data_IF_238679139934
#
_entry.id   IF_238679139934
#
_cell.length_a   1.000
_cell.length_b   1.000
_cell.length_c   1.000
_cell.angle_alpha   90.00
_cell.angle_beta   90.00
_cell.angle_gamma   90.00
#
_symmetry.space_group_name_H-M   'P 1'
#
loop_
_entity.id
_entity.type
_entity.pdbx_description
1 polymer ?
#
# COMPACT_ATOMS: atom_id res chain seq x y z
N UNK A 1 -12.38 13.40 19.99
CA UNK A 1 -12.24 12.46 20.40
C UNK A 1 -10.21 12.65 20.06
N UNK A 2 -9.80 12.30 21.04
CA UNK A 2 -8.34 12.84 20.98
C UNK A 2 -7.31 12.03 19.32
N UNK A 3 -6.92 13.45 18.96
CA UNK A 3 -6.82 12.87 17.40
C UNK A 3 -4.49 12.93 17.71
N UNK A 4 -4.09 13.05 18.63
CA UNK A 4 -2.89 12.78 19.08
C UNK A 4 -2.41 11.47 18.46
N UNK A 5 -1.60 11.26 17.54
CA UNK A 5 -1.23 10.12 16.76
C UNK A 5 0.41 10.08 17.33
N UNK A 6 0.81 9.67 18.38
CA UNK A 6 2.57 9.83 18.41
C UNK A 6 3.12 9.38 17.60
N UNK A 7 2.68 7.63 17.20
CA UNK A 7 3.04 7.14 16.24
C UNK A 7 3.61 7.73 15.27
N UNK A 8 2.80 8.79 14.27
CA UNK A 8 2.82 8.98 13.13
C UNK A 8 3.57 10.40 13.23
N UNK A 9 3.74 10.50 14.87
CA UNK A 9 5.09 11.85 14.73
C UNK A 9 5.96 11.05 14.85
N UNK A 10 6.38 9.75 15.58
CA UNK A 10 7.96 9.39 15.76
C UNK A 10 8.20 8.32 14.09
N UNK A 11 7.26 8.13 13.74
CA UNK A 11 7.45 6.67 12.70
C UNK A 11 7.57 7.75 11.27
N UNK A 12 7.06 8.89 11.29
CA UNK A 12 6.89 9.26 9.94
C UNK A 12 7.36 10.93 10.19
N UNK A 13 7.12 11.68 10.90
CA UNK A 13 7.45 13.17 10.61
C UNK A 13 8.89 13.38 11.27
N UNK A 14 9.17 12.96 12.01
CA UNK A 14 10.21 12.78 12.50
C UNK A 14 11.60 12.40 11.93
N UNK A 15 11.02 11.19 11.33
CA UNK A 15 12.20 10.70 10.39
C UNK A 15 12.11 11.35 8.97
N UNK A 16 10.71 11.49 8.72
CA UNK A 16 10.84 12.56 7.38
C UNK A 16 10.89 14.07 7.14
N UNK A 17 12.00 14.77 8.01
CA UNK A 17 11.64 15.91 8.24
C UNK A 17 13.17 16.82 7.29
N UNK A 18 13.46 16.42 6.91
CA UNK A 18 14.74 16.80 5.77
C UNK A 18 14.67 17.49 4.61
N UNK A 19 15.24 18.31 4.05
CA UNK A 19 14.87 19.78 3.70
C UNK A 19 14.65 18.94 2.15
N UNK A 20 14.85 17.81 1.76
CA UNK A 20 14.08 17.66 0.15
C UNK A 20 12.83 16.78 0.51
N UNK A 21 12.23 16.30 1.51
CA UNK A 21 11.23 15.58 2.12
C UNK A 21 9.58 15.80 3.02
N UNK A 22 10.13 17.88 2.38
CA UNK A 22 8.87 18.32 2.64
C UNK A 22 8.20 18.38 1.84
N UNK A 23 7.64 17.30 1.13
CA UNK A 23 7.03 18.01 -0.14
C UNK A 23 5.36 16.92 0.42
N UNK A 24 4.75 16.79 -0.77
CA UNK A 24 3.16 15.88 -0.61
C UNK A 24 3.41 14.23 -0.88
N UNK A 25 3.19 13.56 0.02
CA UNK A 25 3.24 12.37 0.19
C UNK A 25 1.56 11.80 0.06
N UNK A 26 1.31 11.19 -1.11
CA UNK A 26 0.41 10.41 -1.00
C UNK A 26 0.26 8.90 -0.91
N UNK A 27 -0.75 8.71 0.07
CA UNK A 27 -0.80 7.43 0.98
C UNK A 27 -1.58 6.33 0.71
N UNK A 28 -1.12 5.02 0.75
CA UNK A 28 -2.24 3.70 0.72
C UNK A 28 -2.23 3.38 1.68
N UNK A 29 -2.92 2.47 2.15
CA UNK A 29 -2.91 1.72 3.41
C UNK A 29 -2.83 0.06 3.19
N UNK A 30 -1.66 -0.40 3.33
CA UNK A 30 -1.90 -2.08 3.90
C UNK A 30 -2.23 -2.72 4.57
N UNK A 31 -2.10 -4.36 4.64
CA UNK A 31 -2.69 -5.16 5.30
C UNK A 31 -2.26 -4.56 7.37
N UNK A 32 -1.49 -4.62 7.76
CA UNK A 32 -0.95 -3.43 8.75
C UNK A 32 -1.45 -2.57 9.40
N UNK A 33 -1.69 -2.02 8.43
CA UNK A 33 -2.67 -0.43 8.69
C UNK A 33 -4.28 -0.65 8.78
N UNK A 34 -4.75 -2.20 8.49
CA UNK A 34 -6.34 -2.42 8.12
C UNK A 34 -6.03 -3.61 9.74
N UNK A 35 -5.21 -4.15 10.39
CA UNK A 35 -5.40 -4.40 12.09
C UNK A 35 -5.91 -3.41 12.60
N UNK A 36 -4.80 -1.92 12.58
CA UNK A 36 -5.01 -0.57 12.95
C UNK A 36 -6.55 0.17 13.21
N UNK A 37 -6.27 1.24 13.32
CA UNK A 37 -7.23 2.52 12.74
C UNK A 37 -7.13 3.11 11.31
N UNK A 38 -7.28 2.80 10.67
CA UNK A 38 -7.09 3.45 9.16
C UNK A 38 -7.72 4.49 8.97
N UNK A 39 -9.05 4.41 9.19
CA UNK A 39 -9.93 5.76 9.39
C UNK A 39 -9.11 6.94 10.32
N UNK A 40 -8.35 7.02 10.97
CA UNK A 40 -7.29 7.46 11.98
C UNK A 40 -6.32 8.43 11.34
N UNK A 41 -5.90 7.55 10.06
CA UNK A 41 -4.78 7.48 9.31
C UNK A 41 -5.14 8.31 8.16
N UNK A 42 -6.23 8.19 7.34
CA UNK A 42 -7.27 9.16 6.54
C UNK A 42 -7.56 10.07 7.29
N UNK A 43 -8.06 10.36 8.74
CA UNK A 43 -8.15 11.81 9.16
C UNK A 43 -6.62 12.71 9.46
N UNK A 44 -5.61 11.96 9.51
CA UNK A 44 -4.47 12.94 10.03
C UNK A 44 -3.91 13.56 8.73
N UNK A 45 -4.65 13.07 7.91
CA UNK A 45 -5.12 14.31 6.16
C UNK A 45 -5.12 15.36 6.52
N UNK A 46 -5.96 15.96 7.62
CA UNK A 46 -6.16 17.45 8.15
C UNK A 46 -4.79 17.65 9.13
N UNK A 47 -4.04 17.37 9.61
CA UNK A 47 -3.33 17.17 10.39
C UNK A 47 -1.70 17.29 9.95
N UNK A 48 -0.95 17.12 8.95
CA UNK A 48 0.03 17.22 8.37
C UNK A 48 -0.29 17.73 6.88
N UNK A 49 0.67 18.96 6.38
CA UNK A 49 1.04 19.22 5.31
C UNK A 49 1.81 18.41 4.08
N UNK A 50 2.27 17.21 4.96
CA UNK A 50 2.98 16.27 3.90
C UNK A 50 2.59 15.21 3.63
N UNK A 51 1.47 14.68 5.14
CA UNK A 51 0.28 13.62 4.57
C UNK A 51 -1.08 13.74 3.86
N UNK A 52 -0.90 13.14 2.79
CA UNK A 52 -2.31 13.37 1.43
C UNK A 52 -3.03 11.72 1.80
N UNK A 53 -3.63 11.18 2.44
CA UNK A 53 -4.26 10.62 2.58
C UNK A 53 -6.46 10.24 2.66
N UNK A 54 -7.16 11.28 1.76
CA UNK A 54 -8.35 11.66 2.01
C UNK A 54 -8.70 10.76 2.32
N UNK A 55 -8.57 9.45 1.61
CA UNK A 55 -9.90 7.89 1.20
C UNK A 55 -9.38 6.94 1.70
N UNK A 56 -9.52 6.18 1.33
CA UNK A 56 -9.19 4.48 1.66
C UNK A 56 -8.33 4.32 -0.04
N UNK A 57 -9.06 4.80 -1.11
CA UNK A 57 -9.43 4.34 -2.21
C UNK A 57 -9.40 5.96 -3.14
N UNK A 58 -8.49 6.90 -4.02
CA UNK A 58 -8.56 8.22 -4.88
C UNK A 58 -8.26 8.10 -5.84
N UNK A 59 -8.28 9.51 -6.63
CA UNK A 59 -7.44 9.28 -8.03
C UNK A 59 -6.91 10.67 -7.45
N UNK A 60 -5.78 10.49 -8.30
CA UNK A 60 -4.92 11.94 -8.95
C UNK A 60 -4.81 12.37 -9.94
N UNK A 61 -4.61 13.63 -9.97
CA UNK A 61 -4.18 14.07 -11.77
C UNK A 61 -3.65 14.97 -11.36
N UNK A 62 -2.61 15.04 -12.69
CA UNK A 62 -1.75 16.03 -12.59
C UNK A 62 -1.05 16.31 -14.21
N UNK A 63 -1.26 17.50 -14.38
CA UNK A 63 -0.80 17.94 -15.57
C UNK A 63 0.95 18.26 -15.26
N UNK A 64 1.32 17.90 -16.46
CA UNK A 64 2.49 18.14 -16.59
C UNK A 64 3.04 18.77 -18.05
N UNK A 65 4.10 19.57 -18.50
CA UNK A 65 4.19 20.62 -19.47
C UNK A 65 3.37 20.42 -20.47
N UNK A 66 3.78 19.31 -21.28
CA UNK A 66 2.74 18.99 -22.21
C UNK A 66 2.14 17.56 -22.46
N UNK A 67 1.98 16.94 -20.94
CA UNK A 67 0.86 15.78 -21.29
C UNK A 67 0.22 15.53 -19.41
N UNK A 68 -0.86 14.71 -19.03
CA UNK A 68 -1.37 14.55 -18.08
C UNK A 68 -1.11 13.13 -17.20
N UNK A 69 -0.94 13.37 -16.20
CA UNK A 69 -0.65 11.76 -15.41
C UNK A 69 -2.06 12.09 -14.54
N UNK A 70 -2.66 10.74 -14.61
CA UNK A 70 -3.86 10.16 -13.77
C UNK A 70 -3.11 8.64 -12.73
N UNK A 71 -3.31 9.29 -11.53
CA UNK A 71 -3.45 7.97 -10.70
C UNK A 71 -3.58 7.59 -9.68
N UNK A 72 -4.05 6.51 -10.13
CA UNK A 72 -5.47 5.82 -9.16
C UNK A 72 -5.08 5.11 -7.70
N UNK A 73 -5.03 5.45 -6.71
CA UNK A 73 -4.85 4.72 -5.51
C UNK A 73 -5.67 4.15 -5.16
N UNK A 74 -5.48 2.75 -5.07
CA UNK A 74 -6.64 1.25 -4.57
C UNK A 74 -5.82 0.82 -2.93
N UNK A 75 -7.29 0.60 -2.72
CA UNK A 75 -6.97 -0.13 -1.24
C UNK A 75 -7.28 -1.73 -1.65
N UNK A 76 -6.21 -2.42 -1.47
CA UNK A 76 -6.03 -4.09 -1.96
C UNK A 76 -6.77 -4.67 -0.91
N UNK A 77 -6.89 -4.62 0.34
CA UNK A 77 -7.60 -4.90 1.78
C UNK A 77 -8.68 -5.24 1.67
N UNK A 78 -9.62 -3.91 1.32
CA UNK A 78 -10.71 -3.75 0.94
C UNK A 78 -11.15 -4.64 -0.30
N UNK A 79 -10.85 -4.54 -1.15
CA UNK A 79 -10.94 -5.52 -2.80
C UNK A 79 -10.96 -6.93 -2.29
N UNK A 80 -9.99 -7.58 -1.67
CA UNK A 80 -9.06 -8.84 -2.06
C UNK A 80 -9.42 -9.67 -0.15
N UNK A 81 -9.75 -8.96 0.50
CA UNK A 81 -9.47 -9.18 1.89
C UNK A 81 -8.14 -9.20 2.72
N UNK A 82 -7.93 -8.97 3.96
CA UNK A 82 -6.82 -8.98 4.71
C UNK A 82 -5.57 -10.38 5.10
N UNK A 83 -4.28 -9.86 4.69
CA UNK A 83 -3.52 -11.46 5.28
C UNK A 83 -2.96 -10.61 6.42
N UNK A 84 -2.51 -11.91 7.15
CA UNK A 84 -1.59 -12.02 8.48
C UNK A 84 -0.37 -11.88 7.70
N UNK A 85 0.42 -11.18 7.88
CA UNK A 85 2.13 -10.94 7.50
C UNK A 85 2.70 -12.73 8.15
N UNK A 86 3.06 -13.92 7.86
CA UNK A 86 3.58 -14.82 8.40
C UNK A 86 5.19 -14.64 8.66
N UNK A 87 5.81 -13.49 7.87
CA UNK A 87 7.24 -12.92 8.03
C UNK A 87 7.69 -12.96 9.88
N UNK A 88 6.59 -12.75 10.81
CA UNK A 88 6.61 -12.99 12.62
C UNK A 88 6.05 -13.90 13.38
N UNK A 89 5.43 -14.95 12.37
CA UNK A 89 4.88 -16.12 12.94
C UNK A 89 5.45 -16.97 13.78
N UNK A 90 5.10 -17.19 14.83
CA UNK A 90 5.34 -17.99 15.63
C UNK A 90 5.42 -19.37 15.03
N UNK A 91 5.84 -21.24 15.51
CA UNK A 91 5.90 -22.09 15.38
C UNK A 91 4.49 -22.29 15.22
N UNK A 92 3.48 -21.74 15.68
CA UNK A 92 1.66 -22.38 15.68
C UNK A 92 1.08 -21.36 14.34
N UNK A 93 2.03 -20.48 13.93
CA UNK A 93 1.17 -20.05 12.72
C UNK A 93 1.68 -20.78 11.52
N UNK A 94 2.37 -21.11 11.53
CA UNK A 94 3.18 -22.54 10.51
C UNK A 94 2.42 -23.41 10.37
N UNK A 95 1.71 -23.60 11.61
CA UNK A 95 1.05 -24.70 11.71
C UNK A 95 -0.51 -25.35 11.55
N UNK A 96 -1.18 -23.90 11.56
CA UNK A 96 -2.20 -23.31 11.09
C UNK A 96 -3.02 -22.76 9.40
N UNK A 97 -1.59 -22.38 9.02
CA UNK A 97 -1.95 -21.84 7.63
C UNK A 97 -3.40 -22.21 6.77
N UNK A 98 -4.52 -21.63 7.32
CA UNK A 98 -5.15 -21.41 5.78
C UNK A 98 -4.74 -20.08 5.01
N UNK A 99 -4.12 -20.13 3.55
CA UNK A 99 -3.52 -19.19 2.50
C UNK A 99 -3.07 -18.57 2.60
N UNK A 100 -1.92 -17.87 2.09
CA UNK A 100 -1.21 -17.00 1.87
C UNK A 100 -1.81 -16.01 1.02
N UNK A 101 -2.55 -16.23 0.37
CA UNK A 101 -3.68 -15.60 -0.58
C UNK A 101 -4.80 -14.58 0.89
N UNK A 102 -5.07 -13.63 0.59
CA UNK A 102 -6.32 -13.08 1.20
C UNK A 102 -7.78 -13.77 0.54
N UNK A 103 -8.28 -14.42 2.14
CA UNK A 103 -9.84 -15.57 1.72
C UNK A 103 -11.00 -14.77 1.08
N UNK A 104 -10.54 -13.53 0.48
CA UNK A 104 -12.28 -12.71 -0.12
C UNK A 104 -12.39 -11.05 1.08
N UNK A 105 -12.96 -10.41 0.41
CA UNK A 105 -13.01 -9.02 1.28
C UNK A 105 -14.00 -9.30 2.13
N UNK A 106 -13.48 -8.57 3.07
CA UNK A 106 -14.58 -8.64 4.46
C UNK A 106 -16.10 -8.03 4.39
N UNK A 107 -16.57 -6.95 3.37
CA UNK A 107 -17.28 -6.57 2.74
C UNK A 107 -17.26 -6.40 1.28
N UNK A 108 -17.92 -7.70 0.74
CA UNK A 108 -18.52 -7.90 -0.51
C UNK A 108 -19.04 -6.82 -1.32
N UNK A 109 -19.85 -6.22 -0.58
CA UNK A 109 -20.44 -4.68 -1.33
C UNK A 109 -19.56 -3.68 -1.40
N UNK A 110 -18.69 -3.21 -0.11
CA UNK A 110 -17.59 -2.59 -0.32
C UNK A 110 -16.79 -2.56 -1.61
N UNK A 111 -16.36 -3.66 -1.65
CA UNK A 111 -15.05 -4.16 -2.91
C UNK A 111 -15.67 -4.31 -3.83
N UNK A 112 -17.41 -4.41 -4.22
CA UNK A 112 -17.65 -4.54 -5.74
C UNK A 112 -18.13 -2.64 -5.80
N UNK A 113 -18.32 -1.84 -5.25
CA UNK A 113 -17.96 0.14 -4.99
C UNK A 113 -16.56 0.09 -5.72
N UNK A 114 -15.66 -0.60 -4.88
CA UNK A 114 -14.61 -0.18 -5.38
C UNK A 114 -14.08 -0.60 -6.88
N UNK A 115 -14.72 -1.89 -6.82
CA UNK A 115 -14.21 -2.65 -8.44
C UNK A 115 -14.59 -1.86 -9.34
N UNK A 116 -16.10 -1.21 -9.22
CA UNK A 116 -16.59 -0.69 -9.95
C UNK A 116 -16.06 0.88 -10.32
N UNK A 117 -15.82 1.94 -9.42
CA UNK A 117 -14.96 2.77 -9.30
C UNK A 117 -13.49 2.61 -9.66
N UNK A 118 -12.94 1.53 -10.15
CA UNK A 118 -11.55 1.44 -10.41
C UNK A 118 -12.61 1.60 -12.31
N UNK A 119 -12.87 0.41 -12.50
CA UNK A 119 -13.48 0.46 -14.08
C UNK A 119 -14.13 1.48 -14.34
N UNK A 120 -15.08 2.37 -13.59
CA UNK A 120 -15.30 4.03 -14.33
C UNK A 120 -14.04 4.83 -14.44
N UNK A 121 -13.22 5.09 -13.23
CA UNK A 121 -11.78 5.68 -13.51
C UNK A 121 -10.86 5.30 -14.67
N UNK A 122 -10.54 4.49 -14.96
CA UNK A 122 -9.91 3.40 -16.28
C UNK A 122 -10.40 4.08 -17.27
N UNK A 123 -11.92 3.53 -17.53
CA UNK A 123 -12.75 3.73 -18.96
C UNK A 123 -12.84 5.25 -19.24
N UNK A 124 -12.60 6.32 -18.16
CA UNK A 124 -12.92 7.75 -18.28
C UNK A 124 -11.77 8.55 -18.38
N UNK A 125 -11.02 7.99 -17.53
CA UNK A 125 -9.23 8.78 -18.04
C UNK A 125 -9.16 8.71 -19.41
N UNK A 126 -8.44 10.33 -19.79
CA UNK A 126 -7.65 10.88 -20.97
C UNK A 126 -6.49 10.74 -21.00
N UNK A 127 -5.98 10.30 -19.94
CA UNK A 127 -4.25 10.84 -19.63
C UNK A 127 -3.71 10.25 -20.43
N UNK A 128 -2.23 11.23 -20.60
CA UNK A 128 -1.31 10.05 -21.44
C UNK A 128 -0.51 8.99 -20.81
N UNK A 129 -0.55 9.03 -19.01
CA UNK A 129 -0.13 7.96 -18.49
C UNK A 129 -0.92 7.85 -17.16
N UNK A 130 -1.91 6.54 -17.14
CA UNK A 130 -2.72 6.45 -16.55
C UNK A 130 -1.48 5.12 -15.36
N UNK A 131 -1.34 5.39 -13.92
CA UNK A 131 -0.76 4.75 -12.84
C UNK A 131 -1.87 4.17 -12.32
N UNK A 132 -1.56 2.80 -11.57
CA UNK A 132 -2.76 2.33 -10.47
C UNK A 132 -1.17 1.68 -9.26
N UNK A 133 -1.37 2.79 -7.85
CA UNK A 133 -0.67 1.86 -7.16
C UNK A 133 -1.62 0.77 -5.88
N UNK A 134 -1.18 0.08 -5.26
CA UNK A 134 -2.23 -0.91 -4.60
C UNK A 134 -1.15 -0.99 -3.36
N UNK A 135 -1.55 -1.98 -2.21
CA UNK A 135 -0.40 -2.35 -1.25
C UNK A 135 0.22 -4.15 -1.27
N UNK A 136 -0.70 -4.94 -2.08
CA UNK A 136 -0.64 -6.50 -2.50
C UNK A 136 -0.28 -6.35 -4.43
N UNK A 137 0.97 -7.50 -4.43
CA UNK A 137 0.91 -7.35 -5.71
C UNK A 137 -0.16 -8.18 -6.32
N UNK A 138 -0.26 -7.78 -7.54
CA UNK A 138 -0.35 -8.70 -8.71
C UNK A 138 0.31 -10.10 -9.28
N UNK A 139 1.56 -9.59 -9.11
CA UNK A 139 2.94 -10.72 -9.85
C UNK A 139 3.57 -10.68 -8.61
N UNK A 140 3.93 -11.43 -8.13
CA UNK A 140 5.47 -11.59 -7.25
C UNK A 140 5.92 -12.99 -7.30
N UNK A 141 7.19 -13.09 -7.22
CA UNK A 141 8.33 -14.13 -7.20
C UNK A 141 8.70 -14.43 -5.43
N UNK A 142 8.48 -13.45 -4.83
CA UNK A 142 8.89 -13.59 -3.32
C UNK A 142 8.00 -14.34 -2.72
N UNK A 143 7.97 -14.34 -1.27
CA UNK A 143 7.61 -14.34 0.07
C UNK A 143 6.28 -15.18 -0.11
N UNK A 144 5.63 -14.19 -0.47
CA UNK A 144 3.71 -13.96 -0.68
C UNK A 144 3.07 -14.37 -2.33
N UNK A 145 3.98 -14.10 -3.23
CA UNK A 145 3.53 -14.42 -4.38
C UNK A 145 2.38 -13.96 -5.37
N UNK A 146 1.78 -14.19 -6.03
CA UNK A 146 1.12 -13.60 -6.99
C UNK A 146 -0.43 -13.35 -6.15
N UNK A 147 -1.69 -12.24 -5.80
CA UNK A 147 -2.64 -12.17 -5.59
C UNK A 147 -3.71 -12.67 -6.21
N UNK A 148 -4.40 -13.90 -6.38
CA UNK A 148 -5.07 -14.18 -6.97
C UNK A 148 -6.37 -13.21 -7.06
N UNK A 149 -7.35 -12.71 -6.31
CA UNK A 149 -8.16 -12.16 -6.72
C UNK A 149 -7.59 -10.62 -7.57
N UNK A 150 -6.18 -10.22 -7.31
CA UNK A 150 -6.02 -9.44 -8.49
C UNK A 150 -5.76 -9.52 -9.74
N UNK A 151 -4.93 -10.90 -9.93
CA UNK A 151 -4.57 -11.16 -10.95
C UNK A 151 -5.74 -11.57 -11.84
N UNK A 152 -7.20 -12.27 -11.22
CA UNK A 152 -8.42 -12.01 -11.80
C UNK A 152 -8.95 -11.48 -12.20
N UNK A 153 -9.32 -10.06 -11.63
CA UNK A 153 -9.79 -8.95 -11.57
C UNK A 153 -8.88 -7.82 -12.03
N UNK A 154 -8.07 -7.12 -11.12
CA UNK A 154 -7.60 -6.14 -11.31
C UNK A 154 -6.74 -6.26 -13.20
N UNK A 155 -5.95 -7.22 -13.36
CA UNK A 155 -5.55 -7.40 -14.55
C UNK A 155 -5.67 -7.14 -15.59
N UNK A 156 -7.09 -7.98 -15.97
CA UNK A 156 -7.68 -7.85 -16.79
C UNK A 156 -8.26 -6.44 -17.44
N UNK A 157 -8.71 -5.48 -15.99
CA UNK A 157 -8.77 -4.10 -16.26
C UNK A 157 -7.58 -3.36 -16.83
N UNK A 158 -6.94 -3.31 -15.65
CA UNK A 158 -5.32 -2.76 -16.38
C UNK A 158 -5.00 -2.66 -17.85
N UNK A 159 -5.15 -4.36 -18.14
CA UNK A 159 -4.76 -4.46 -19.53
C UNK A 159 -5.48 -4.28 -20.72
N UNK A 160 -7.45 -3.91 -20.47
CA UNK A 160 -8.62 -3.24 -21.00
C UNK A 160 -8.49 -2.03 -21.28
N UNK A 161 -7.68 -1.24 -20.87
CA UNK A 161 -7.91 0.26 -20.75
C UNK A 161 -6.33 0.61 -20.64
N UNK A 162 -5.40 0.12 -20.98
CA UNK A 162 -3.93 0.78 -21.53
C UNK A 162 -3.18 1.27 -20.39
N UNK A 163 -3.75 0.85 -19.02
CA UNK A 163 -2.49 1.48 -17.98
C UNK A 163 -1.04 0.95 -18.18
N UNK A 164 -0.22 2.46 -17.92
CA UNK A 164 0.96 2.90 -18.18
C UNK A 164 1.74 1.34 -17.07
N UNK A 165 1.46 1.43 -15.52
CA UNK A 165 2.28 0.39 -14.87
C UNK A 165 1.25 0.34 -13.58
N UNK A 166 1.28 -0.99 -12.93
CA UNK A 166 0.85 -0.70 -11.43
C UNK A 166 2.07 -1.20 -10.62
N UNK A 167 1.83 -0.33 -8.96
CA UNK A 167 3.03 -0.05 -8.30
C UNK A 167 2.44 -0.87 -7.62
N UNK A 168 3.12 -1.70 -6.43
CA UNK A 168 2.76 -2.68 -5.31
C UNK A 168 4.05 -2.90 -4.23
N UNK A 169 3.26 -2.71 -2.87
CA UNK A 169 4.47 -3.25 -2.13
C UNK A 169 4.32 -4.69 -1.56
N UNK A 170 4.04 -4.90 -0.38
CA UNK A 170 3.82 -5.98 0.53
C UNK A 170 5.04 -7.11 0.48
N UNK A 171 5.37 -7.97 -0.87
CA UNK A 171 6.68 -8.45 -0.40
C UNK A 171 7.66 -7.49 -0.33
N UNK A 172 8.50 -7.35 0.56
CA UNK A 172 9.84 -7.20 0.84
C UNK A 172 11.17 -7.46 0.02
N UNK A 173 10.96 -6.90 -1.19
CA UNK A 173 11.82 -7.14 -2.28
C UNK A 173 11.61 -5.92 -3.14
N UNK A 174 12.78 -5.69 -4.29
CA UNK A 174 11.89 -4.61 -5.24
C UNK A 174 12.36 -6.24 -6.68
N UNK A 175 11.02 -5.71 -7.24
CA UNK A 175 10.82 -6.28 -8.34
C UNK A 175 10.43 -5.85 -9.63
N UNK A 176 10.74 -5.84 -10.98
CA UNK A 176 10.18 -5.40 -12.01
C UNK A 176 9.65 -6.40 -12.91
N UNK A 177 8.73 -6.31 -13.43
CA UNK A 177 7.85 -7.51 -14.69
C UNK A 177 7.22 -6.69 -15.51
N UNK A 178 7.10 -7.68 -16.70
CA UNK A 178 7.06 -6.70 -17.99
C UNK A 178 6.18 -8.49 -18.49
N UNK A 179 5.08 -8.17 -19.00
CA UNK A 179 4.37 -8.64 -19.76
C UNK A 179 2.75 -8.83 -19.75
N UNK A 180 1.91 -8.34 -20.74
CA UNK A 180 1.60 -7.44 -21.84
C UNK A 180 1.82 -5.84 -21.10
N UNK A 181 1.94 -6.23 -19.78
CA UNK A 181 1.79 -4.29 -18.66
C UNK A 181 3.17 -4.89 -18.13
N UNK A 182 3.63 -3.16 -17.73
CA UNK A 182 4.85 -3.11 -17.16
C UNK A 182 4.35 -3.28 -15.28
N UNK A 183 5.03 -4.14 -14.38
CA UNK A 183 4.44 -4.09 -12.99
C UNK A 183 6.00 -3.63 -12.06
N UNK A 184 5.80 -2.58 -11.35
CA UNK A 184 7.48 -2.67 -10.59
C UNK A 184 6.50 -2.59 -8.90
N UNK A 185 7.48 -3.22 -8.33
CA UNK A 185 7.34 -3.44 -6.84
C UNK A 185 8.24 -2.55 -6.30
N UNK A 186 7.84 -2.12 -4.73
CA UNK A 186 8.83 -1.22 -4.06
C UNK A 186 9.02 -1.78 -2.60
N UNK A 187 9.46 -2.76 -2.06
CA UNK A 187 9.60 -3.16 -0.96
C UNK A 187 10.37 -2.73 0.46
N UNK A 188 11.13 -2.12 0.04
CA UNK A 188 12.64 -1.53 1.03
C UNK A 188 12.78 -0.22 0.49
N UNK A 189 12.94 0.85 1.30
CA UNK A 189 13.26 1.75 1.15
C UNK A 189 12.32 2.87 0.16
N UNK A 190 11.55 4.01 0.40
CA UNK A 190 11.22 5.20 0.43
C UNK A 190 10.56 5.15 -1.42
N UNK A 191 9.40 6.09 -1.65
CA UNK A 191 8.30 6.18 -2.54
C UNK A 191 7.26 5.76 -2.66
N UNK A 192 7.14 4.94 -2.39
CA UNK A 192 5.29 3.92 -2.13
C UNK A 192 5.63 3.53 -0.92
N UNK A 193 5.36 4.70 0.36
CA UNK A 193 5.68 4.60 1.74
C UNK A 193 4.56 3.53 2.38
N UNK A 194 4.08 1.85 1.70
CA UNK A 194 3.67 0.81 2.99
C UNK A 194 4.55 0.61 4.01
N UNK A 195 4.57 1.54 5.10
CA UNK A 195 5.18 1.51 6.31
C UNK A 195 4.32 1.06 7.40
N UNK A 196 5.55 -0.26 7.71
CA UNK A 196 5.13 -1.47 9.01
C UNK A 196 4.72 -0.44 10.35
N UNK A 197 3.51 -0.31 10.30
CA UNK A 197 2.62 0.16 11.89
C UNK A 197 2.99 -1.03 12.70
N UNK A 198 3.92 -1.17 13.31
CA UNK A 198 3.97 -2.39 13.95
C UNK A 198 3.31 -2.12 15.30
N UNK A 199 2.47 -3.37 16.35
CA UNK A 199 1.75 -3.33 17.26
C UNK A 199 2.69 -3.46 18.31
N UNK A 200 1.83 -2.37 19.49
CA UNK A 200 2.59 -2.29 21.03
C UNK A 200 2.15 -3.68 21.59
N UNK A 201 3.11 -4.58 22.00
CA UNK A 201 2.53 -5.28 23.51
C UNK A 201 3.14 -4.35 23.90
N UNK A 202 2.66 -4.17 25.43
CA UNK A 202 2.97 -3.87 26.43
C UNK A 202 3.79 -4.57 27.18
N UNK A 203 4.93 -3.52 27.86
CA UNK A 203 5.57 -3.92 28.51
C UNK A 203 7.52 -4.82 27.74
N UNK A 204 8.15 -4.58 27.89
CA UNK A 204 9.50 -4.78 28.09
C UNK A 204 10.86 -3.58 28.05
N UNK A 205 11.05 -2.61 29.16
CA UNK A 205 12.39 -2.47 28.84
C UNK A 205 13.26 -2.33 27.48
N UNK A 206 13.58 -1.45 27.38
CA UNK A 206 15.15 -1.01 26.45
C UNK A 206 16.29 -1.20 27.04
N UNK A 207 17.10 -2.29 26.49
CA UNK A 207 18.38 -2.70 27.05
C UNK A 207 19.82 -2.10 25.63
N UNK A 208 19.98 -0.38 25.78
CA UNK A 208 20.88 -0.29 24.47
C UNK A 208 22.06 -1.21 24.73
N UNK A 209 22.60 -2.16 23.66
CA UNK A 209 23.85 -2.32 23.46
C UNK A 209 24.49 -1.94 22.29
N UNK A 210 24.85 -0.97 21.96
CA UNK A 210 25.49 -0.48 20.93
C UNK A 210 26.77 -1.75 20.87
N UNK A 211 26.96 -2.04 19.47
CA UNK A 211 27.96 -2.35 18.80
C UNK A 211 28.92 -2.35 17.62
N UNK A 212 29.61 -1.58 17.72
CA UNK A 212 30.07 -1.25 15.88
C UNK A 212 30.39 -2.26 15.50
N UNK A 213 30.32 -2.70 14.37
CA UNK A 213 31.89 -3.57 13.67
C UNK A 213 31.89 -3.37 12.32
N UNK A 214 32.30 -2.36 11.64
CA UNK A 214 33.39 -2.68 10.23
C UNK A 214 34.43 -3.92 10.39
N UNK A 215 34.11 -4.49 9.28
CA UNK A 215 35.04 -4.55 8.47
C UNK A 215 34.14 -5.46 7.04
#
# INVERSE_FOLDING_TARGET
MTTNMPLLQTSFEDIYDGHGLDVPWYMIAGNHDHFGNVSAQVAYTSRSRKWHFPKLYYKLSFPLRNSTIDVLMIDTIVLCGNTADIENGGFFDMLWNGSRDPDGPKDAKKAEEQWQWIEDNLNSSRADYLFVGGHYPIYSVASHGPTHCLVERLDPLLKKYNASAYFAGHDHTLQIGSKPFKWIFYGQAAYLCCGNIARFSDNQTVKSRSDNLFV
#
